data_IF_546421355251
#
_entry.id   IF_546421355251
#
_cell.length_a   1.000
_cell.length_b   1.000
_cell.length_c   1.000
_cell.angle_alpha   90.00
_cell.angle_beta   90.00
_cell.angle_gamma   90.00
#
_symmetry.space_group_name_H-M   'P 1'
#
loop_
_entity.id
_entity.type
_entity.pdbx_description
1 polymer ?
#
# COMPACT_ATOMS: atom_id res chain seq x y z
N UNK A 1 4.12 35.55 15.10
CA UNK A 1 5.14 34.96 14.32
C UNK A 1 4.46 33.63 14.04
N UNK A 2 4.32 33.23 12.36
CA UNK A 2 3.96 31.71 12.41
C UNK A 2 5.47 31.63 11.64
N UNK A 3 5.94 30.55 12.82
CA UNK A 3 7.06 29.39 12.38
C UNK A 3 6.74 28.80 11.45
N UNK A 4 7.02 29.58 9.82
CA UNK A 4 6.69 28.23 9.05
C UNK A 4 7.37 27.07 8.92
N UNK A 5 6.39 26.22 9.51
CA UNK A 5 6.48 24.57 9.64
C UNK A 5 7.38 23.95 8.34
N UNK A 6 8.17 23.65 8.09
CA UNK A 6 8.33 22.87 6.79
C UNK A 6 8.11 21.86 6.52
N UNK A 7 6.56 21.90 6.49
CA UNK A 7 6.05 19.90 6.51
C UNK A 7 6.65 19.36 5.01
N UNK A 8 7.27 18.23 5.50
CA UNK A 8 7.94 17.20 4.60
C UNK A 8 6.76 16.16 4.49
N UNK A 9 5.60 16.04 3.32
CA UNK A 9 4.94 14.91 3.22
C UNK A 9 5.69 14.08 2.18
N UNK A 10 5.51 12.74 2.59
CA UNK A 10 5.35 12.23 1.88
C UNK A 10 4.07 11.48 0.74
N UNK A 11 4.38 10.99 -0.28
CA UNK A 11 3.75 10.01 -1.18
C UNK A 11 3.57 8.98 -1.99
N UNK A 12 2.79 8.10 -1.21
CA UNK A 12 2.81 6.60 -1.62
C UNK A 12 1.37 6.52 -2.50
N UNK A 13 1.50 5.89 -3.56
CA UNK A 13 1.03 5.53 -4.89
C UNK A 13 1.16 4.10 -4.91
N UNK A 14 -0.62 3.73 -4.51
CA UNK A 14 -0.92 2.34 -4.50
C UNK A 14 -1.28 1.95 -5.83
N UNK A 15 -0.85 1.10 -6.75
CA UNK A 15 -1.48 0.30 -7.82
C UNK A 15 -2.23 -1.25 -7.21
N UNK A 16 -3.11 -1.73 -8.08
CA UNK A 16 -4.13 -2.61 -7.77
C UNK A 16 -4.40 -3.55 -8.79
N UNK A 17 -4.20 -4.69 -8.67
CA UNK A 17 -4.17 -5.60 -9.69
C UNK A 17 -4.85 -6.86 -9.02
N UNK A 18 -5.97 -7.43 -9.68
CA UNK A 18 -6.80 -8.81 -9.76
C UNK A 18 -6.38 -9.98 -10.28
N UNK A 19 -6.19 -10.78 -10.07
CA UNK A 19 -5.65 -12.05 -11.11
C UNK A 19 -7.16 -13.19 -11.20
N UNK A 20 -7.50 -13.30 -12.28
CA UNK A 20 -9.34 -13.65 -12.89
C UNK A 20 -9.00 -15.48 -12.88
N UNK A 21 -9.56 -15.95 -11.85
CA UNK A 21 -10.19 -17.16 -12.48
C UNK A 21 -12.05 -17.13 -12.48
N UNK A 22 -12.50 -17.40 -13.24
CA UNK A 22 -14.03 -16.73 -13.92
C UNK A 22 -14.18 -15.23 -13.98
N UNK A 23 -13.83 -14.72 -15.31
CA UNK A 23 -14.45 -13.34 -15.91
C UNK A 23 -14.03 -12.25 -15.03
N UNK A 24 -12.55 -11.67 -15.76
CA UNK A 24 -12.62 -10.54 -15.03
C UNK A 24 -12.50 -9.59 -16.52
N UNK A 25 -13.17 -8.75 -16.23
CA UNK A 25 -13.50 -7.00 -17.08
C UNK A 25 -12.20 -6.81 -16.32
N UNK A 26 -11.55 -6.09 -17.12
CA UNK A 26 -10.33 -5.72 -17.36
C UNK A 26 -10.81 -4.40 -16.38
N UNK A 27 -10.61 -4.45 -14.85
CA UNK A 27 -10.97 -3.10 -14.28
C UNK A 27 -10.11 -2.95 -13.27
N UNK A 28 -9.42 -1.92 -14.58
CA UNK A 28 -8.47 -0.76 -14.21
C UNK A 28 -7.44 -0.93 -13.32
N UNK A 29 -6.07 -0.13 -13.63
CA UNK A 29 -5.04 0.47 -12.92
C UNK A 29 -6.07 1.14 -11.93
N UNK A 30 -6.30 1.46 -10.88
CA UNK A 30 -6.78 2.00 -9.65
C UNK A 30 -5.35 2.92 -9.31
N UNK A 31 -5.22 3.82 -9.39
CA UNK A 31 -4.03 5.03 -8.58
C UNK A 31 -4.67 5.66 -7.54
N UNK A 32 -4.17 5.35 -6.13
CA UNK A 32 -4.56 5.92 -4.85
C UNK A 32 -3.56 6.20 -4.42
N UNK A 33 -4.06 7.89 -3.76
CA UNK A 33 -2.52 8.81 -3.20
C UNK A 33 -2.49 8.77 -1.82
N UNK A 34 -1.64 8.04 -1.21
CA UNK A 34 -2.01 8.78 0.03
C UNK A 34 -0.48 9.61 0.58
N UNK A 35 -1.03 10.97 1.68
CA UNK A 35 -0.21 11.69 2.12
C UNK A 35 -0.09 11.42 3.49
N UNK A 36 1.44 11.37 3.64
CA UNK A 36 1.56 11.79 5.39
C UNK A 36 3.06 12.21 5.78
N UNK A 37 2.81 12.73 7.10
CA UNK A 37 4.44 13.40 7.25
C UNK A 37 5.03 12.74 7.66
N UNK A 38 6.49 13.09 7.43
CA UNK A 38 7.54 12.23 8.10
C UNK A 38 7.84 11.93 9.57
N UNK A 39 7.88 10.72 9.91
CA UNK A 39 8.00 9.84 10.98
C UNK A 39 6.46 9.48 11.57
N UNK A 40 5.42 9.51 11.03
CA UNK A 40 4.24 9.35 11.46
C UNK A 40 4.20 8.13 11.00
N UNK A 41 3.25 7.25 11.66
CA UNK A 41 2.83 5.78 11.17
C UNK A 41 1.73 5.42 10.41
N UNK A 42 1.74 5.06 9.02
CA UNK A 42 0.77 4.61 8.13
C UNK A 42 0.54 3.44 7.49
N UNK A 43 -0.81 3.40 7.62
CA UNK A 43 -1.50 2.01 7.04
C UNK A 43 -2.14 1.95 5.45
N UNK A 44 -2.02 1.24 4.69
CA UNK A 44 -2.43 1.73 3.34
C UNK A 44 -3.01 0.05 3.10
N UNK A 45 -4.17 0.37 2.87
CA UNK A 45 -5.17 -0.59 2.45
C UNK A 45 -5.20 -0.98 0.86
N UNK A 46 -5.25 -2.41 0.17
CA UNK A 46 -4.97 -2.45 -1.38
C UNK A 46 -6.91 -1.71 -1.64
N UNK A 47 -7.13 -0.65 -2.78
CA UNK A 47 -8.30 -0.34 -2.90
C UNK A 47 -9.27 -1.14 -3.57
N UNK A 48 -8.63 -2.43 -4.08
CA UNK A 48 -9.57 -3.41 -4.92
C UNK A 48 -10.12 -4.47 -3.73
N UNK A 49 -9.95 -4.36 -2.34
CA UNK A 49 -10.81 -4.98 -1.62
C UNK A 49 -11.88 -5.14 -1.81
N UNK A 50 -12.80 -5.64 -1.97
CA UNK A 50 -14.23 -6.19 -2.41
C UNK A 50 -14.90 -6.11 -0.83
N UNK A 51 -16.23 -5.04 -0.56
CA UNK A 51 -16.86 -5.25 0.69
C UNK A 51 -18.39 -5.80 0.64
N UNK A 52 -18.83 -6.46 0.68
CA UNK A 52 -18.01 -7.02 2.39
C UNK A 52 -17.13 -8.39 2.17
N UNK A 53 -16.21 -8.11 2.90
CA UNK A 53 -15.12 -9.38 3.11
C UNK A 53 -15.56 -10.47 3.10
N UNK A 54 -16.37 -11.14 1.94
CA UNK A 54 -17.15 -12.48 1.92
C UNK A 54 -15.97 -13.34 1.38
N UNK A 55 -14.92 -13.64 1.00
CA UNK A 55 -13.90 -14.12 0.36
C UNK A 55 -12.63 -14.08 0.82
N UNK A 56 -12.26 -15.52 1.19
CA UNK A 56 -10.36 -15.62 1.61
C UNK A 56 -9.64 -15.06 0.36
N UNK A 57 -9.92 -14.00 0.20
CA UNK A 57 -8.94 -14.03 -0.46
C UNK A 57 -7.12 -13.10 -0.25
N UNK A 58 -6.26 -13.70 -0.92
CA UNK A 58 -4.85 -13.46 -0.06
C UNK A 58 -4.11 -12.30 -0.53
N UNK A 59 -3.91 -11.31 -0.25
CA UNK A 59 -3.12 -10.39 -0.80
C UNK A 59 -1.84 -10.07 -0.64
N UNK A 60 -0.91 -9.71 -1.52
CA UNK A 60 0.63 -9.50 -1.45
C UNK A 60 0.82 -8.30 -2.37
N UNK A 61 1.74 -8.03 -1.26
CA UNK A 61 2.01 -6.24 -1.33
C UNK A 61 3.88 -6.02 -2.46
N UNK A 62 4.00 -5.49 -3.41
CA UNK A 62 5.20 -5.38 -3.61
C UNK A 62 5.29 -3.88 -3.71
N UNK A 63 6.88 -3.55 -3.54
CA UNK A 63 7.29 -2.17 -4.06
C UNK A 63 7.64 -1.62 -5.65
N UNK A 64 7.55 -0.97 -6.27
CA UNK A 64 7.62 -0.87 -7.75
C UNK A 64 8.55 -1.47 -8.23
N UNK A 65 8.64 -2.38 -9.07
CA UNK A 65 9.53 -2.77 -9.92
C UNK A 65 10.55 -4.18 -8.99
N UNK A 66 9.89 -4.75 -8.17
CA UNK A 66 10.47 -5.41 -6.99
C UNK A 66 9.45 -6.73 -7.88
N UNK A 67 10.27 -8.06 -7.66
CA UNK A 67 9.90 -9.25 -7.58
C UNK A 67 9.66 -9.69 -6.15
N UNK A 68 10.19 -9.21 -5.48
CA UNK A 68 10.27 -9.95 -3.95
C UNK A 68 9.20 -9.03 -3.11
N UNK A 69 8.26 -9.87 -2.72
CA UNK A 69 7.02 -9.34 -1.74
C UNK A 69 7.32 -9.15 -0.47
N UNK A 70 6.93 -7.64 -0.18
CA UNK A 70 7.35 -7.47 1.17
C UNK A 70 6.93 -8.17 2.63
N UNK A 71 7.25 -8.03 3.53
CA UNK A 71 7.84 -9.79 4.09
C UNK A 71 6.20 -9.20 5.53
N UNK A 72 5.68 -10.15 5.59
CA UNK A 72 5.18 -10.46 6.90
C UNK A 72 5.29 -10.11 8.20
N UNK A 73 6.91 -10.04 8.28
CA UNK A 73 7.42 -10.06 9.85
C UNK A 73 6.90 -8.57 10.15
N UNK A 74 6.57 -8.62 11.21
CA UNK A 74 6.26 -7.29 12.24
C UNK A 74 7.27 -6.26 13.12
N UNK A 75 8.24 -7.11 12.45
CA UNK A 75 9.36 -6.85 13.40
C UNK A 75 10.19 -5.77 12.27
N UNK A 76 9.84 -5.25 11.24
CA UNK A 76 10.41 -5.03 10.19
C UNK A 76 9.98 -3.49 9.90
N UNK A 77 10.26 -2.41 10.04
CA UNK A 77 9.07 -1.23 9.77
C UNK A 77 8.61 -0.85 8.89
N UNK A 78 8.79 -1.82 7.75
CA UNK A 78 7.70 -1.65 6.82
C UNK A 78 7.19 -3.34 6.38
N UNK A 79 6.21 -3.80 6.76
CA UNK A 79 5.67 -5.22 6.43
C UNK A 79 4.75 -5.09 6.59
N UNK A 80 4.03 -6.12 5.97
CA UNK A 80 2.52 -6.19 5.14
C UNK A 80 1.47 -7.16 6.56
N UNK A 81 0.72 -6.86 7.00
CA UNK A 81 -0.01 -7.42 8.07
C UNK A 81 -1.75 -7.20 7.19
N UNK A 82 -2.52 -8.60 7.18
CA UNK A 82 -3.63 -9.34 6.43
C UNK A 82 -3.94 -8.22 5.22
N UNK A 83 -4.83 -7.02 5.15
CA UNK A 83 -5.07 -6.41 3.97
C UNK A 83 -4.22 -5.20 3.73
N UNK A 84 -2.93 -4.62 4.74
CA UNK A 84 -2.16 -3.56 4.82
C UNK A 84 -1.30 -3.43 4.68
N UNK A 85 -0.34 -2.54 3.86
CA UNK A 85 0.95 -2.66 3.57
C UNK A 85 1.28 -1.26 4.92
N UNK A 86 2.00 -1.61 5.96
CA UNK A 86 2.36 -0.62 7.08
C UNK A 86 3.95 -0.40 7.08
N UNK A 87 3.97 1.18 7.17
CA UNK A 87 5.41 1.73 7.92
C UNK A 87 5.09 2.63 9.32
N UNK A 88 6.02 1.69 9.97
CA UNK A 88 5.93 2.12 11.34
C UNK A 88 7.50 2.17 11.87
N UNK A 89 8.06 3.71 11.65
CA UNK A 89 7.70 4.85 11.36
C UNK A 89 7.61 4.76 9.38
N UNK A 90 6.72 5.66 8.66
CA UNK A 90 6.83 6.44 7.85
C UNK A 90 8.66 6.91 7.45
N UNK A 91 8.82 6.65 6.79
CA UNK A 91 10.16 7.65 5.86
C UNK A 91 9.99 8.70 4.65
N UNK A 92 10.68 9.26 4.20
CA UNK A 92 10.42 10.35 2.67
C UNK A 92 11.07 9.26 1.83
N UNK A 93 12.16 7.88 2.21
CA UNK A 93 12.55 7.21 1.27
C UNK A 93 11.63 6.23 1.17
N UNK A 94 10.33 5.76 1.68
CA UNK A 94 9.39 5.23 1.56
C UNK A 94 8.09 5.82 0.21
N UNK A 95 8.72 6.90 -0.37
CA UNK A 95 8.01 7.51 -1.44
C UNK A 95 8.25 6.75 -2.63
N UNK A 96 7.43 6.02 -2.92
CA UNK A 96 7.43 5.07 -4.40
C UNK A 96 5.64 4.82 -4.65
N UNK A 97 5.73 3.82 -5.72
CA UNK A 97 4.87 3.11 -6.14
C UNK A 97 4.82 1.63 -5.27
N UNK A 98 3.52 1.33 -4.70
CA UNK A 98 3.39 -0.17 -4.45
C UNK A 98 1.98 -0.69 -4.98
N UNK A 99 2.20 -2.40 -5.31
CA UNK A 99 1.62 -2.84 -5.79
C UNK A 99 1.28 -3.50 -4.61
N UNK A 100 -0.68 -3.76 -4.74
CA UNK A 100 -1.41 -4.52 -4.34
C UNK A 100 -1.59 -5.87 -5.56
N UNK A 101 -1.61 -7.05 -5.01
CA UNK A 101 -2.46 -8.12 -5.98
C UNK A 101 -3.27 -9.00 -5.00
N UNK A 102 -3.99 -9.19 -5.57
CA UNK A 102 -5.53 -10.06 -4.81
C UNK A 102 -5.53 -11.41 -5.69
N UNK A 103 -5.22 -12.41 -4.94
CA UNK A 103 -5.18 -13.89 -5.31
C UNK A 103 -6.85 -14.70 -5.09
#
# INVERSE_FOLDING_TARGET
>A
MPQTINTLLLTLTVLASGKATEICNDEGTYDFKTIVDDGEPVYVTCPLIPDPIENNFNISWYRNGSQIQISFDNKLRVHQDEYNLKFIPASLEDSDYYMCIIR
#
